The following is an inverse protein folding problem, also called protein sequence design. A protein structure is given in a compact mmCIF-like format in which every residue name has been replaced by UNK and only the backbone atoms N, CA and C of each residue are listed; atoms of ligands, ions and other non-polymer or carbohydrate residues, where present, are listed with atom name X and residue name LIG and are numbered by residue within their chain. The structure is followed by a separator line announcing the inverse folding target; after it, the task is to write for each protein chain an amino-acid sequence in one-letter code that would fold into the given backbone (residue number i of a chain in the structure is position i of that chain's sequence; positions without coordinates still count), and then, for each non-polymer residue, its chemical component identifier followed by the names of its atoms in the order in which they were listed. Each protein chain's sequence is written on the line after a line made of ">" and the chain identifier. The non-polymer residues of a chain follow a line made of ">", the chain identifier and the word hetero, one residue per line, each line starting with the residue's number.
data_IF_043228566424
#
_entry.id   IF_043228566424
#
_cell.length_a   1.000
_cell.length_b   1.000
_cell.length_c   1.000
_cell.angle_alpha   90.00
_cell.angle_beta   90.00
_cell.angle_gamma   90.00
#
_symmetry.space_group_name_H-M   'P 1'
#
loop_
_entity.id
_entity.type
_entity.pdbx_description
1 polymer ?
#
# COMPACT_ATOMS: atom_id res chain seq x y z
N UNK A 1 -7.50 23.39 -28.89
CA UNK A 1 -6.77 24.05 -27.59
C UNK A 1 -5.40 23.48 -27.18
N UNK A 2 -4.33 24.34 -26.69
CA UNK A 2 -3.15 23.43 -26.30
C UNK A 2 -3.62 23.39 -24.68
N UNK A 3 -3.42 22.40 -24.06
CA UNK A 3 -3.21 22.11 -22.49
C UNK A 3 -2.24 22.93 -22.01
N UNK A 4 -2.55 24.10 -21.04
CA UNK A 4 -1.55 24.92 -20.39
C UNK A 4 -0.74 23.78 -19.11
N UNK A 5 -0.09 23.86 -19.22
CA UNK A 5 1.08 23.24 -17.93
C UNK A 5 0.66 23.29 -16.57
N UNK A 6 -0.20 24.03 -15.88
CA UNK A 6 -0.79 24.22 -15.10
C UNK A 6 -1.87 23.07 -14.71
N UNK A 7 -2.68 22.95 -15.72
CA UNK A 7 -3.67 22.08 -15.92
C UNK A 7 -3.57 20.55 -15.99
N UNK A 8 -2.48 19.78 -16.70
CA UNK A 8 -1.60 18.59 -16.89
C UNK A 8 -0.80 18.64 -15.09
N UNK A 9 -0.22 19.38 -14.34
CA UNK A 9 0.35 19.20 -12.89
C UNK A 9 -0.77 18.95 -11.95
N UNK A 10 -1.65 19.59 -12.08
CA UNK A 10 -2.98 19.52 -11.54
C UNK A 10 -3.98 18.30 -11.67
N UNK A 11 -4.00 17.65 -12.32
CA UNK A 11 -5.12 16.36 -13.42
C UNK A 11 -3.36 15.06 -12.49
N UNK A 12 -2.38 15.28 -13.16
CA UNK A 12 -1.27 14.54 -12.40
C UNK A 12 -1.18 14.01 -10.89
N UNK A 13 -1.59 15.38 -10.27
CA UNK A 13 -1.39 15.26 -8.62
C UNK A 13 -2.40 14.42 -8.29
N UNK A 14 -3.99 15.03 -8.89
CA UNK A 14 -5.30 14.04 -8.90
C UNK A 14 -5.87 12.83 -8.76
N UNK A 15 -4.71 12.30 -9.66
CA UNK A 15 -4.78 10.94 -10.51
C UNK A 15 -3.53 10.21 -9.55
N UNK A 16 -2.91 10.60 -9.33
CA UNK A 16 -1.52 10.19 -8.10
C UNK A 16 -1.94 10.05 -6.35
N UNK A 17 -2.82 10.75 -5.84
CA UNK A 17 -3.54 11.15 -5.17
C UNK A 17 -4.61 9.48 -4.74
N UNK A 18 -5.48 9.65 -6.23
CA UNK A 18 -6.25 8.66 -5.99
C UNK A 18 -6.12 7.26 -6.16
N UNK A 19 -4.37 7.09 -6.77
CA UNK A 19 -3.79 5.80 -6.64
C UNK A 19 -3.87 5.59 -5.46
N UNK A 20 -2.70 6.82 -5.03
CA UNK A 20 -2.16 6.49 -3.60
C UNK A 20 -3.40 5.78 -2.37
N UNK A 21 -4.66 6.52 -2.31
CA UNK A 21 -5.35 6.62 -1.26
C UNK A 21 -5.86 5.07 -1.85
N UNK A 22 -6.18 4.50 -2.94
CA UNK A 22 -6.68 3.21 -3.27
C UNK A 22 -5.97 1.79 -2.97
N UNK A 23 -4.36 2.56 -3.11
CA UNK A 23 -3.32 1.03 -2.43
C UNK A 23 -2.97 1.17 -1.47
N UNK A 24 -3.47 2.90 -0.35
CA UNK A 24 -3.59 2.48 1.36
C UNK A 24 -4.78 1.43 1.48
N UNK A 25 -5.75 1.91 0.73
CA UNK A 25 -6.79 0.96 1.31
C UNK A 25 -6.58 -0.69 1.32
N UNK A 26 -6.55 -0.76 -0.03
CA UNK A 26 -5.99 -2.03 -0.14
C UNK A 26 -4.78 -2.98 0.83
N UNK A 27 -3.38 -2.08 1.28
CA UNK A 27 -2.44 -2.45 2.50
C UNK A 27 -3.15 -2.39 3.35
N UNK A 28 -4.43 -1.95 3.81
CA UNK A 28 -4.78 -1.82 5.39
C UNK A 28 -5.79 -3.29 4.93
N UNK A 29 -6.28 -3.46 3.93
CA UNK A 29 -7.39 -4.41 4.10
C UNK A 29 -6.55 -6.21 4.14
N UNK A 30 -5.48 -5.98 3.37
CA UNK A 30 -4.27 -7.03 2.93
C UNK A 30 -3.69 -7.82 4.47
N UNK A 31 -3.25 -6.42 5.34
CA UNK A 31 -3.17 -6.53 7.07
C UNK A 31 -3.90 -6.99 7.72
N UNK A 32 -5.02 -6.66 7.52
CA UNK A 32 -6.28 -7.32 7.97
C UNK A 32 -6.64 -8.41 8.06
N UNK A 33 -6.30 -8.68 6.40
CA UNK A 33 -6.59 -10.63 6.66
C UNK A 33 -5.45 -11.39 7.34
N UNK A 34 -3.92 -11.05 7.16
CA UNK A 34 -2.85 -11.55 8.07
C UNK A 34 -3.37 -11.34 9.24
N UNK A 35 -3.84 -10.50 10.00
CA UNK A 35 -4.02 -10.45 10.97
C UNK A 35 -5.18 -11.30 11.70
N UNK A 36 -6.13 -11.84 10.86
CA UNK A 36 -7.14 -12.71 11.36
C UNK A 36 -6.55 -14.23 10.96
N UNK A 37 -5.37 -14.39 9.95
CA UNK A 37 -4.88 -15.30 9.91
C UNK A 37 -3.97 -15.90 11.13
N UNK A 38 -3.66 -14.83 11.42
CA UNK A 38 -2.16 -14.89 12.22
C UNK A 38 -3.17 -15.70 13.80
N UNK A 39 -4.25 -15.30 13.66
CA UNK A 39 -4.90 -15.63 15.13
C UNK A 39 -5.45 -17.41 14.98
N UNK A 40 -5.79 -17.08 13.78
CA UNK A 40 -6.31 -18.77 13.09
C UNK A 40 -4.96 -19.49 13.69
N UNK A 41 -3.80 -19.67 12.82
CA UNK A 41 -2.72 -20.09 13.43
C UNK A 41 -2.46 -20.59 14.36
N UNK A 42 -2.16 -19.76 15.52
CA UNK A 42 -1.56 -19.44 16.99
C UNK A 42 -3.10 -20.48 17.35
N UNK A 43 -4.35 -20.47 17.27
CA UNK A 43 -5.18 -21.71 17.60
C UNK A 43 -5.01 -23.17 16.93
N UNK A 44 -4.55 -23.58 16.08
CA UNK A 44 -4.16 -24.18 15.18
C UNK A 44 -3.18 -24.87 16.05
N UNK A 45 -1.74 -23.97 16.50
CA UNK A 45 -0.25 -24.19 16.75
C UNK A 45 -1.19 -24.99 18.48
N UNK A 46 -1.81 -24.25 19.10
CA UNK A 46 -2.55 -25.07 20.54
C UNK A 46 -3.48 -26.14 20.35
N UNK A 47 -4.05 -26.83 19.42
CA UNK A 47 -5.06 -27.63 18.75
C UNK A 47 -3.98 -28.90 18.69
N UNK A 48 -3.35 -28.28 17.89
CA UNK A 48 -1.80 -29.37 17.43
C UNK A 48 -1.70 -30.11 18.69
N UNK A 49 -0.62 -29.30 19.79
CA UNK A 49 -0.16 -29.34 20.90
C UNK A 49 -0.44 -30.35 21.71
N UNK A 50 -2.07 -30.08 21.81
CA UNK A 50 -2.74 -31.26 22.61
C UNK A 50 -3.91 -31.84 22.07
N UNK A 51 -4.29 -32.01 20.93
CA UNK A 51 -5.67 -33.14 20.51
C UNK A 51 -4.59 -33.92 19.83
N UNK A 52 -3.71 -33.60 19.08
CA UNK A 52 -2.35 -34.82 17.99
C UNK A 52 -3.38 -35.03 16.65
N UNK A 53 -4.69 -34.08 16.17
CA UNK A 53 -5.41 -34.49 14.94
C UNK A 53 -4.64 -33.96 13.92
N UNK A 54 -4.25 -35.10 12.86
CA UNK A 54 -3.34 -34.82 11.52
C UNK A 54 -4.30 -33.81 10.52
N UNK A 55 -5.75 -33.72 10.77
CA UNK A 55 -6.35 -32.76 10.22
C UNK A 55 -5.86 -31.08 10.43
N UNK A 56 -5.63 -30.89 11.69
CA UNK A 56 -5.14 -29.63 12.11
C UNK A 56 -3.78 -29.44 11.18
N UNK A 57 -3.33 -30.53 10.95
CA UNK A 57 -1.54 -30.33 10.44
C UNK A 57 -1.71 -29.92 8.58
N UNK A 58 -2.95 -30.47 8.14
CA UNK A 58 -3.55 -29.63 6.69
C UNK A 58 -4.31 -28.81 7.09
N UNK A 59 -4.64 -28.25 7.82
CA UNK A 59 -4.87 -26.70 7.77
C UNK A 59 -4.47 -25.83 8.16
N UNK A 60 -3.58 -26.32 8.87
CA UNK A 60 -2.11 -25.28 9.46
C UNK A 60 -1.15 -24.57 7.95
N UNK A 61 -1.23 -25.52 6.85
CA UNK A 61 -0.17 -25.99 5.83
C UNK A 61 -0.91 -24.84 5.21
N UNK A 62 -2.72 -25.11 4.91
CA UNK A 62 -3.49 -23.86 4.44
C UNK A 62 -2.98 -22.88 4.76
N UNK A 63 -3.52 -22.30 5.75
CA UNK A 63 -3.34 -20.96 6.67
C UNK A 63 -1.84 -20.53 6.18
N UNK A 64 -0.51 -21.33 6.60
CA UNK A 64 0.29 -20.57 6.03
C UNK A 64 0.72 -20.60 4.42
N UNK A 65 0.35 -21.33 3.71
CA UNK A 65 0.28 -21.02 2.00
C UNK A 65 -0.61 -19.30 2.01
N UNK A 66 -1.58 -19.63 2.47
CA UNK A 66 -2.73 -17.72 2.40
C UNK A 66 -1.93 -16.88 3.02
N UNK A 67 -1.05 -17.00 4.56
CA UNK A 67 -0.60 -15.65 5.06
C UNK A 67 0.89 -15.38 4.11
N UNK A 68 1.36 -16.94 3.34
CA UNK A 68 2.46 -16.33 2.48
C UNK A 68 2.01 -15.36 0.95
N UNK A 69 1.03 -15.57 0.61
CA UNK A 69 0.23 -14.89 -0.75
C UNK A 69 -0.11 -13.60 0.41
N UNK A 70 -0.76 -13.26 0.54
CA UNK A 70 -1.16 -11.88 1.56
C UNK A 70 0.41 -11.16 1.91
N UNK A 71 1.02 -11.93 2.70
CA UNK A 71 2.93 -11.07 2.23
C UNK A 71 2.95 -10.67 1.36
N UNK A 72 3.24 -11.23 0.40
CA UNK A 72 3.66 -11.07 -0.64
C UNK A 72 2.61 -9.64 -1.41
N UNK A 73 1.43 -9.62 -1.49
CA UNK A 73 0.86 -9.34 -1.73
C UNK A 73 1.06 -7.67 -0.69
N UNK A 74 0.75 -7.90 0.39
CA UNK A 74 1.14 -6.48 1.26
C UNK A 74 2.47 -5.83 0.56
N UNK A 75 3.79 -6.41 0.41
CA UNK A 75 4.84 -5.94 0.16
C UNK A 75 4.76 -5.20 -1.49
N UNK A 76 4.25 -5.84 -2.20
CA UNK A 76 4.35 -5.45 -3.55
C UNK A 76 3.13 -4.44 -3.33
N UNK A 77 2.59 -3.85 -2.80
CA UNK A 77 1.45 -3.04 -2.70
C UNK A 77 1.77 -1.59 -1.96
N UNK A 78 2.51 -1.55 -0.76
CA UNK A 78 3.44 -1.12 0.29
C UNK A 78 4.70 -0.51 -0.79
N UNK A 79 5.34 -1.05 -1.18
CA UNK A 79 6.22 -0.59 -2.52
C UNK A 79 5.61 0.54 -3.47
N UNK A 80 4.32 0.24 -4.34
CA UNK A 80 4.06 1.43 -5.11
C UNK A 80 3.62 2.09 -4.03
N UNK A 81 2.72 2.38 -3.15
CA UNK A 81 2.86 2.98 -2.32
C UNK A 81 3.41 4.42 -1.74
N UNK A 82 4.79 3.64 -1.66
CA UNK A 82 5.95 4.17 -1.46
C UNK A 82 6.30 5.34 -2.38
N UNK A 83 6.38 4.95 -3.53
CA UNK A 83 6.48 5.32 -5.23
C UNK A 83 5.67 6.55 -5.18
N UNK A 84 3.80 6.35 -5.24
CA UNK A 84 3.27 7.38 -4.99
C UNK A 84 3.57 7.94 -3.95
N UNK A 85 3.82 8.09 -2.99
CA UNK A 85 4.26 8.69 -2.19
C UNK A 85 5.43 10.10 -2.97
N UNK A 86 6.33 9.27 -2.83
CA UNK A 86 7.41 10.25 -3.45
C UNK A 86 7.17 10.79 -4.55
N UNK A 87 6.08 10.83 -5.54
CA UNK A 87 5.97 11.44 -7.07
C UNK A 87 5.20 12.53 -6.31
N UNK A 88 4.51 12.27 -5.41
CA UNK A 88 3.47 13.24 -4.99
C UNK A 88 4.12 14.41 -3.98
N UNK A 89 5.42 14.03 -3.26
CA UNK A 89 6.10 15.03 -2.88
C UNK A 89 7.39 15.44 -3.72
N UNK A 90 7.56 15.09 -4.99
CA UNK A 90 8.17 15.70 -5.98
C UNK A 90 7.18 16.73 -6.79
N UNK A 91 6.14 16.50 -6.53
CA UNK A 91 5.19 17.60 -7.35
C UNK A 91 4.57 18.74 -6.60
N UNK A 92 4.78 18.40 -5.46
CA UNK A 92 4.91 19.55 -4.48
C UNK A 92 6.02 20.87 -4.62
N UNK A 93 7.04 20.14 -4.47
CA UNK A 93 8.52 20.65 -4.77
C UNK A 93 8.26 21.37 -6.05
N UNK A 94 7.90 21.13 -6.70
CA UNK A 94 8.13 21.66 -8.54
C UNK A 94 7.06 22.82 -8.32
N UNK A 95 5.81 22.67 -7.81
CA UNK A 95 5.01 23.57 -7.47
C UNK A 95 5.51 25.12 -6.73
N UNK A 96 6.70 24.79 -5.63
CA UNK A 96 7.03 26.04 -4.32
C UNK A 96 8.22 26.28 -5.16
N UNK A 97 9.32 25.41 -6.11
CA UNK A 97 10.18 26.38 -6.44
C UNK A 97 10.04 26.94 -7.99
N UNK A 98 8.38 27.10 -8.43
CA UNK A 98 8.15 27.59 -9.70
C UNK A 98 8.00 28.98 -8.80
N UNK A 99 7.19 28.59 -7.77
CA UNK A 99 6.62 30.09 -6.97
C UNK A 99 7.41 31.16 -6.20
N UNK A 100 8.47 30.24 -5.99
CA UNK A 100 9.75 31.26 -5.80
C UNK A 100 10.51 31.97 -7.00
N UNK A 101 10.80 31.13 -7.92
CA UNK A 101 11.26 32.24 -8.94
C UNK A 101 10.70 33.17 -9.60
N UNK A 102 9.59 32.70 -9.57
CA UNK A 102 8.19 33.85 -9.88
C UNK A 102 8.40 35.44 -8.69
N UNK A 103 8.86 35.28 -7.67
CA UNK A 103 8.76 36.09 -6.70
C UNK A 103 10.06 37.12 -7.09
N UNK A 104 10.96 36.01 -7.55
CA UNK A 104 12.30 36.90 -8.04
C UNK A 104 12.14 37.97 -9.25
N UNK A 105 11.47 37.30 -10.10
CA UNK A 105 11.43 38.20 -11.21
C UNK A 105 10.69 39.52 -11.16
N UNK A 106 10.37 39.67 -10.32
CA UNK A 106 9.54 41.16 -9.91
C UNK A 106 10.17 42.00 -9.40
N UNK A 107 11.53 42.38 -8.93
CA UNK A 107 12.22 43.14 -8.50
C UNK A 107 13.17 44.08 -9.29
#
# INVERSE_FOLDING_TARGET
>A
MPLSSKNISTQWKQAMQGEYERLQAEADMQQNHLFRLDNIASKLEYDFAHAKNDDVLYEALHIDQRMRAYRYELRVRTRRLEDCQMRLAELEMFRDTSAELHKGEAS
#
